data_IF_486167839939
#
_entry.id   IF_486167839939
#
_cell.length_a   1.000
_cell.length_b   1.000
_cell.length_c   1.000
_cell.angle_alpha   90.00
_cell.angle_beta   90.00
_cell.angle_gamma   90.00
#
_symmetry.space_group_name_H-M   'P 1'
#
loop_
_entity.id
_entity.type
_entity.pdbx_description
1 polymer ?
#
# COMPACT_ATOMS: atom_id res chain seq x y z
N UNK A 1 -17.18 3.61 -5.96
CA UNK A 1 -16.32 3.17 -4.85
C UNK A 1 -14.24 2.83 -5.60
N UNK A 2 -13.65 3.21 -4.84
CA UNK A 2 -12.21 2.90 -5.02
C UNK A 2 -11.77 2.13 -4.63
N UNK A 3 -11.43 1.05 -5.06
CA UNK A 3 -10.46 -0.15 -4.60
C UNK A 3 -9.47 0.11 -5.13
N UNK A 4 -8.24 0.77 -4.17
CA UNK A 4 -7.18 1.09 -4.09
C UNK A 4 -6.16 -0.33 -4.04
N UNK A 5 -5.25 -0.89 -4.70
CA UNK A 5 -4.25 -1.85 -4.32
C UNK A 5 -2.95 -1.27 -4.00
N UNK A 6 -2.35 -1.79 -3.30
CA UNK A 6 -1.16 -1.61 -2.91
C UNK A 6 -0.07 -2.38 -3.19
N UNK A 7 1.08 -1.36 -3.57
CA UNK A 7 2.67 -2.45 -3.84
C UNK A 7 3.51 -1.49 -3.36
N UNK A 8 4.74 -2.63 -3.15
CA UNK A 8 5.67 -2.57 -2.76
C UNK A 8 7.18 -2.40 -4.08
N UNK A 9 7.89 -1.14 -4.05
CA UNK A 9 8.90 -1.50 -5.19
C UNK A 9 10.22 -2.82 -4.24
N UNK A 10 10.25 -3.82 -5.23
CA UNK A 10 11.22 -4.71 -4.82
C UNK A 10 12.13 -4.77 -5.83
N UNK A 11 13.51 -4.83 -5.68
CA UNK A 11 14.65 -4.54 -7.12
C UNK A 11 14.06 -3.64 -8.10
N UNK A 12 13.12 -2.56 -7.99
CA UNK A 12 12.76 -1.81 -9.26
C UNK A 12 11.60 -2.02 -9.23
N UNK A 13 10.88 -3.43 -8.82
CA UNK A 13 9.27 -3.93 -9.61
C UNK A 13 8.11 -3.31 -8.38
N UNK A 14 7.30 -3.66 -9.02
CA UNK A 14 6.17 -3.52 -8.11
C UNK A 14 5.76 -4.64 -8.18
N UNK A 15 5.43 -4.83 -6.38
CA UNK A 15 4.78 -6.22 -6.20
C UNK A 15 3.08 -5.68 -5.34
N UNK A 16 2.36 -6.93 -5.59
CA UNK A 16 1.11 -6.78 -4.80
C UNK A 16 1.02 -6.61 -3.49
N UNK A 17 1.01 -6.13 -2.97
CA UNK A 17 0.93 -6.45 -0.99
C UNK A 17 -0.50 -6.68 -0.58
N UNK A 18 -1.35 -6.04 -0.92
CA UNK A 18 -2.82 -6.11 -0.61
C UNK A 18 -3.71 -5.39 -1.55
N UNK A 19 -5.12 -6.16 -1.51
CA UNK A 19 -5.85 -5.07 -2.65
C UNK A 19 -7.07 -4.79 -1.91
N UNK A 20 -7.76 -3.59 -2.77
CA UNK A 20 -9.14 -3.14 -1.91
C UNK A 20 -8.81 -3.17 -0.27
N UNK A 21 -7.83 -1.92 -0.34
CA UNK A 21 -7.48 -0.54 0.38
C UNK A 21 -8.47 -0.39 1.11
N UNK A 22 -9.00 -0.79 2.24
CA UNK A 22 -9.55 0.67 3.16
C UNK A 22 -9.02 1.06 4.09
N UNK A 23 -8.55 1.54 4.33
CA UNK A 23 -7.12 1.84 5.26
C UNK A 23 -5.79 2.13 5.46
N UNK A 24 -5.08 2.99 5.16
CA UNK A 24 -3.91 3.12 4.87
C UNK A 24 -3.30 3.87 6.50
N UNK A 25 -2.54 3.34 7.44
CA UNK A 25 -1.68 4.75 8.38
C UNK A 25 -0.47 4.52 7.98
N UNK A 26 0.10 5.70 7.90
CA UNK A 26 1.31 5.62 7.97
C UNK A 26 1.66 6.14 9.43
N UNK A 27 2.77 5.14 9.45
CA UNK A 27 3.52 5.49 10.81
C UNK A 27 4.93 5.72 10.43
N UNK A 28 5.83 5.79 11.68
CA UNK A 28 7.49 6.11 11.50
C UNK A 28 8.00 4.47 10.83
N UNK A 29 8.56 4.80 9.68
CA UNK A 29 9.06 3.57 9.22
C UNK A 29 8.34 2.70 9.07
N UNK A 30 6.93 2.41 9.12
CA UNK A 30 6.22 1.36 8.72
C UNK A 30 5.06 1.90 7.90
N UNK A 31 4.10 1.62 7.41
CA UNK A 31 2.83 1.76 6.62
C UNK A 31 1.74 0.52 7.30
N UNK A 32 0.57 0.73 7.69
CA UNK A 32 -0.22 -0.80 8.05
C UNK A 32 -1.62 -0.29 6.88
N UNK A 33 -1.69 -1.57 6.83
CA UNK A 33 -2.85 -1.34 5.46
C UNK A 33 -3.81 -2.38 6.01
N UNK A 34 -5.12 -2.00 5.83
CA UNK A 34 -6.35 -2.64 5.99
C UNK A 34 -7.51 -3.07 5.21
N UNK A 35 -7.43 -4.15 4.26
CA UNK A 35 -8.61 -4.05 3.24
C UNK A 35 -9.93 -3.98 3.70
N UNK A 36 -11.13 -3.51 2.81
CA UNK A 36 -12.35 -4.09 3.11
C UNK A 36 -12.56 -5.93 3.86
N UNK A 37 -12.20 -6.53 3.37
CA UNK A 37 -12.43 -7.76 4.03
C UNK A 37 -11.32 -8.11 5.77
N UNK A 38 -11.39 -6.88 6.24
CA UNK A 38 -10.69 -7.59 7.59
C UNK A 38 -9.43 -7.89 7.24
N UNK A 39 -8.22 -7.68 6.30
CA UNK A 39 -7.30 -8.48 6.05
C UNK A 39 -6.38 -7.18 6.58
N UNK A 40 -5.37 -7.38 7.44
CA UNK A 40 -4.43 -6.39 7.86
C UNK A 40 -2.61 -6.74 7.51
N UNK A 41 -2.13 -5.98 7.09
CA UNK A 41 -0.97 -5.92 6.75
C UNK A 41 0.20 -4.40 6.99
N UNK A 42 1.46 -5.00 7.84
CA UNK A 42 2.43 -4.07 8.26
C UNK A 42 3.61 -4.38 7.33
N UNK A 43 4.15 -3.47 6.99
CA UNK A 43 4.88 -3.10 5.99
C UNK A 43 6.12 -2.32 6.24
N UNK A 44 7.29 -2.53 6.50
CA UNK A 44 8.33 -1.65 6.68
C UNK A 44 8.86 -0.43 5.10
N UNK A 45 7.95 0.17 5.19
CA UNK A 45 7.87 0.89 3.86
C UNK A 45 7.54 2.66 4.21
N UNK A 46 7.95 3.25 3.22
CA UNK A 46 7.01 4.67 3.32
C UNK A 46 6.17 5.04 1.75
N UNK A 47 5.22 5.49 1.82
CA UNK A 47 4.78 5.99 0.38
C UNK A 47 5.35 6.54 -0.25
N UNK A 48 5.44 6.19 -1.73
CA UNK A 48 6.30 7.16 -2.30
C UNK A 48 5.20 7.90 -3.45
N UNK A 49 4.33 7.33 -3.77
CA UNK A 49 3.35 7.64 -4.86
C UNK A 49 1.94 7.05 -4.53
N UNK A 50 0.97 8.11 -4.53
CA UNK A 50 -0.51 7.47 -4.87
C UNK A 50 -1.18 8.33 -6.34
N UNK A 51 -1.64 7.42 -6.89
CA UNK A 51 -2.58 7.43 -8.15
C UNK A 51 -3.89 7.11 -8.32
N UNK A 52 -4.57 8.15 -7.68
CA UNK A 52 -5.74 8.14 -7.73
C UNK A 52 -6.66 7.57 -9.21
N UNK A 53 -5.81 7.77 -10.06
CA UNK A 53 -6.46 7.40 -11.26
C UNK A 53 -6.69 6.25 -11.53
N UNK A 54 -5.13 5.49 -11.48
CA UNK A 54 -4.91 4.03 -11.23
C UNK A 54 -4.97 3.19 -9.61
N UNK A 55 -5.91 4.42 -9.25
CA UNK A 55 -6.10 3.02 -7.48
C UNK A 55 -4.75 2.29 -7.49
N UNK A 56 -3.72 2.91 -7.21
CA UNK A 56 -2.66 2.62 -6.65
C UNK A 56 -1.58 3.47 -5.78
N UNK A 57 -1.26 2.44 -4.62
CA UNK A 57 -0.40 2.92 -3.39
C UNK A 57 0.81 2.19 -3.99
N UNK A 58 1.78 3.53 -3.98
CA UNK A 58 3.20 2.50 -4.29
C UNK A 58 3.97 2.87 -3.01
N UNK A 59 4.57 2.09 -2.74
CA UNK A 59 5.65 2.05 -1.96
C UNK A 59 6.66 1.56 -1.80
N UNK A 60 8.10 2.35 -1.19
CA UNK A 60 9.33 2.04 -0.93
C UNK A 60 10.32 1.46 0.65
N UNK A 61 10.29 0.46 0.27
CA UNK A 61 11.19 -0.13 1.71
C UNK A 61 12.19 0.92 2.03
N UNK A 62 11.79 0.69 3.18
CA UNK A 62 13.12 2.16 3.97
C UNK A 62 14.33 1.02 3.93
#
# INVERSE_FOLDING_TARGET
MCESSAYVLKDGKEELVLESIDLLENKKGEVILINMFGEQKTVKAKVKALSLVEHKIIMEPI
#
